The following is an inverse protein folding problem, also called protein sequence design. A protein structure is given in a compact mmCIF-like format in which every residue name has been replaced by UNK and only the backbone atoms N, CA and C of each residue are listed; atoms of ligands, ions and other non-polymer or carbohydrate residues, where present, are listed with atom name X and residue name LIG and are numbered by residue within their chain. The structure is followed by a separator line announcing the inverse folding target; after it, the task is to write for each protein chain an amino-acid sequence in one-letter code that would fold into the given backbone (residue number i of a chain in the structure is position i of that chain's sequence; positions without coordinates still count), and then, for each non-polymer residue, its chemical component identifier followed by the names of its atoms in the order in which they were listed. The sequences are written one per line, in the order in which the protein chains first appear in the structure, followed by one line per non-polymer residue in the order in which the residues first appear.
data_IF_830794126999
#
_entry.id   IF_830794126999
#
_cell.length_a   1.000
_cell.length_b   1.000
_cell.length_c   1.000
_cell.angle_alpha   90.00
_cell.angle_beta   90.00
_cell.angle_gamma   90.00
#
_symmetry.space_group_name_H-M   'P 1'
#
loop_
_entity.id
_entity.type
_entity.pdbx_description
1 polymer ?
#
# COMPACT_ATOMS: atom_id res chain seq x y z
N UNK A 1 -2.69 11.52 -11.29
CA UNK A 1 -2.51 10.92 -10.14
C UNK A 1 -3.43 11.09 -8.81
N UNK A 2 -4.26 10.21 -8.85
CA UNK A 2 -5.22 10.58 -7.51
C UNK A 2 -5.38 9.63 -6.58
N UNK A 3 -5.58 10.17 -5.05
CA UNK A 3 -5.00 9.07 -3.64
C UNK A 3 -6.82 9.33 -3.25
N UNK A 4 -6.90 7.80 -3.10
CA UNK A 4 -7.87 7.42 -2.48
C UNK A 4 -7.84 7.10 -0.78
N UNK A 5 -7.71 7.61 0.96
CA UNK A 5 -7.74 7.02 1.72
C UNK A 5 -8.96 6.92 2.71
N UNK A 6 -8.98 5.48 3.11
CA UNK A 6 -10.27 5.21 4.47
C UNK A 6 -8.84 5.24 6.05
N UNK A 7 -9.18 6.15 6.25
CA UNK A 7 -8.31 5.70 7.57
C UNK A 7 -9.44 5.86 8.91
N UNK A 8 -10.31 5.23 8.62
CA UNK A 8 -11.71 4.43 9.75
C UNK A 8 -12.12 3.23 9.51
N UNK A 9 -10.68 2.43 9.51
CA UNK A 9 -10.81 0.75 9.40
C UNK A 9 -12.00 0.37 10.59
N UNK A 10 -11.63 0.74 11.96
CA UNK A 10 -12.58 0.22 12.83
C UNK A 10 -13.60 -0.15 12.52
N UNK A 11 -14.15 0.78 12.29
CA UNK A 11 -15.79 0.94 12.03
C UNK A 11 -16.25 0.74 10.29
N UNK A 12 -15.71 -0.08 9.67
CA UNK A 12 -15.36 -0.01 8.25
C UNK A 12 -16.45 -1.43 8.38
N UNK A 13 -17.62 -1.51 8.03
CA UNK A 13 -18.82 -2.46 7.75
C UNK A 13 -18.06 -2.95 6.12
N UNK A 14 -17.14 -4.09 6.25
CA UNK A 14 -17.00 -5.22 5.68
C UNK A 14 -18.13 -6.14 5.08
N UNK A 15 -18.98 -6.36 6.16
CA UNK A 15 -20.24 -7.15 5.92
C UNK A 15 -21.28 -6.59 4.74
N UNK A 16 -21.20 -5.04 5.13
CA UNK A 16 -22.18 -4.61 4.04
C UNK A 16 -21.38 -3.81 2.60
N UNK A 17 -20.37 -4.17 2.87
CA UNK A 17 -19.08 -4.15 2.08
C UNK A 17 -19.54 -5.71 0.66
N UNK A 18 -19.12 -6.33 1.28
CA UNK A 18 -19.29 -7.76 0.58
C UNK A 18 -20.39 -7.99 -1.03
N UNK A 19 -21.58 -7.57 -1.08
CA UNK A 19 -21.90 -7.37 -2.48
C UNK A 19 -21.72 -6.87 -3.11
N UNK A 20 -20.76 -5.34 -2.82
CA UNK A 20 -20.07 -4.45 -3.46
C UNK A 20 -18.77 -4.71 -4.10
N UNK A 21 -18.39 -5.82 -3.62
CA UNK A 21 -16.75 -6.79 -4.10
C UNK A 21 -17.44 -7.07 -5.37
N UNK A 22 -16.37 -7.45 -6.29
CA UNK A 22 -15.86 -8.79 -7.30
C UNK A 22 -16.09 -9.70 -6.46
N UNK A 23 -16.44 -10.77 -7.72
CA UNK A 23 -16.45 -12.25 -7.16
C UNK A 23 -15.42 -12.93 -6.72
N UNK A 24 -14.20 -12.69 -7.14
CA UNK A 24 -12.73 -12.47 -6.87
C UNK A 24 -12.49 -12.15 -5.46
N UNK A 25 -12.67 -11.27 -5.69
CA UNK A 25 -12.22 -9.88 -3.96
C UNK A 25 -13.59 -10.41 -3.07
N UNK A 26 -14.40 -10.82 -3.54
CA UNK A 26 -15.36 -11.39 -2.27
C UNK A 26 -14.89 -12.93 -2.07
N UNK A 27 -14.42 -13.23 -2.86
CA UNK A 27 -13.51 -14.77 -2.17
C UNK A 27 -12.26 -14.55 -1.25
N UNK A 28 -11.16 -13.99 -1.61
CA UNK A 28 -10.02 -13.39 -1.36
C UNK A 28 -10.71 -12.73 0.28
N UNK A 29 -11.51 -11.92 0.23
CA UNK A 29 -11.81 -10.93 1.50
C UNK A 29 -12.23 -12.10 2.03
N UNK A 30 -13.38 -13.06 2.18
CA UNK A 30 -13.58 -14.47 3.11
C UNK A 30 -12.48 -15.48 3.58
N UNK A 31 -11.24 -15.55 2.91
CA UNK A 31 -10.21 -15.88 3.54
C UNK A 31 -9.75 -16.08 4.80
N UNK A 32 -9.53 -14.62 5.10
CA UNK A 32 -9.05 -13.86 6.19
C UNK A 32 -9.59 -14.25 7.32
N UNK A 33 -8.80 -14.86 8.51
CA UNK A 33 -9.62 -15.28 9.52
C UNK A 33 -10.14 -14.18 10.26
N UNK A 34 -9.18 -13.22 10.73
CA UNK A 34 -9.72 -12.05 11.44
C UNK A 34 -10.61 -11.26 10.56
N UNK A 35 -11.64 -10.47 11.33
CA UNK A 35 -12.43 -9.80 11.05
C UNK A 35 -11.25 -8.19 10.38
N UNK A 36 -9.98 -7.60 10.93
CA UNK A 36 -9.66 -6.40 10.45
C UNK A 36 -8.99 -6.70 9.18
N UNK A 37 -8.78 -8.22 9.00
CA UNK A 37 -8.11 -8.53 7.25
C UNK A 37 -9.49 -8.94 6.35
N UNK A 38 -10.48 -8.66 6.83
CA UNK A 38 -11.48 -8.20 6.19
C UNK A 38 -12.16 -6.85 5.70
N UNK A 39 -11.75 -6.48 6.73
CA UNK A 39 -12.32 -4.73 6.64
C UNK A 39 -11.07 -3.76 5.57
N UNK A 40 -10.06 -4.42 5.85
CA UNK A 40 -8.97 -3.69 5.18
C UNK A 40 -8.99 -4.02 3.55
N UNK A 41 -9.20 -5.42 3.52
CA UNK A 41 -9.12 -5.90 1.88
C UNK A 41 -10.59 -5.65 1.42
N UNK A 42 -11.49 -5.22 2.08
CA UNK A 42 -12.69 -4.56 1.49
C UNK A 42 -12.96 -3.07 1.07
N UNK A 43 -11.81 -2.38 2.10
CA UNK A 43 -12.37 -0.99 1.99
C UNK A 43 -11.24 -0.33 1.31
N UNK A 44 -9.99 -1.54 0.71
CA UNK A 44 -8.76 -0.63 -0.19
C UNK A 44 -9.56 -0.92 -1.24
N UNK A 45 -10.40 -2.44 -1.52
CA UNK A 45 -10.75 -2.78 -2.77
C UNK A 45 -12.22 -1.57 -3.38
N UNK A 46 -12.78 -1.07 -2.48
CA UNK A 46 -14.12 -0.17 -2.48
C UNK A 46 -13.04 1.32 -3.17
N UNK A 47 -11.91 1.59 -2.24
CA UNK A 47 -11.35 3.09 -2.61
C UNK A 47 -11.05 3.01 -3.84
N UNK A 48 -10.60 1.32 -4.76
CA UNK A 48 -10.44 1.40 -6.26
C UNK A 48 -11.58 1.62 -7.02
N UNK A 49 -12.35 1.36 -6.46
CA UNK A 49 -14.02 1.32 -7.01
C UNK A 49 -14.29 2.73 -7.19
N UNK A 50 -14.07 3.53 -6.38
CA UNK A 50 -14.39 4.67 -6.24
C UNK A 50 -13.96 5.53 -7.13
N UNK A 51 -12.23 5.32 -7.12
CA UNK A 51 -11.24 6.35 -8.07
C UNK A 51 -11.80 5.56 -9.20
N UNK A 52 -11.87 4.62 -9.69
CA UNK A 52 -11.89 4.47 -10.88
C UNK A 52 -13.69 4.99 -11.64
N UNK A 53 -14.33 4.64 -10.65
CA UNK A 53 -15.71 5.35 -10.88
C UNK A 53 -15.34 7.38 -10.98
N UNK A 54 -14.76 7.71 -10.43
CA UNK A 54 -14.26 9.58 -10.09
C UNK A 54 -13.65 9.75 -11.13
N UNK A 55 -12.65 8.56 -11.57
CA UNK A 55 -11.67 9.53 -12.53
C UNK A 55 -11.40 8.77 -14.13
N UNK A 56 -12.28 8.17 -13.81
CA UNK A 56 -12.07 7.23 -15.15
C UNK A 56 -13.63 6.93 -15.71
N UNK A 57 -15.04 7.28 -14.92
CA UNK A 57 -16.16 6.61 -15.52
C UNK A 57 -16.07 5.23 -15.40
N UNK A 58 -15.54 4.51 -14.91
CA UNK A 58 -15.74 2.98 -14.50
C UNK A 58 -16.54 2.62 -13.64
N UNK A 59 -17.82 2.30 -13.81
CA UNK A 59 -18.44 1.83 -12.83
C UNK A 59 -18.81 0.28 -12.75
N UNK A 60 -17.76 -0.69 -13.47
CA UNK A 60 -17.82 -1.89 -13.19
C UNK A 60 -16.95 -2.53 -12.35
N UNK A 61 -17.36 -3.66 -11.55
CA UNK A 61 -16.69 -4.08 -10.77
C UNK A 61 -15.12 -4.54 -11.01
N UNK A 62 -13.91 -4.05 -10.66
CA UNK A 62 -12.70 -4.26 -11.67
C UNK A 62 -12.50 -5.55 -11.34
N UNK A 63 -11.87 -6.48 -11.92
CA UNK A 63 -11.35 -7.89 -12.00
C UNK A 63 -9.93 -7.98 -12.30
N UNK A 64 -9.28 -8.61 -11.55
CA UNK A 64 -7.60 -8.60 -11.71
C UNK A 64 -7.01 -9.37 -12.62
N UNK A 65 -6.29 -8.95 -13.46
CA UNK A 65 -4.92 -10.19 -13.87
C UNK A 65 -3.60 -9.59 -13.08
N UNK A 66 -2.86 -10.68 -13.20
CA UNK A 66 -1.77 -10.60 -12.54
C UNK A 66 -0.16 -11.11 -13.43
N UNK A 67 0.30 -10.24 -13.58
CA UNK A 67 1.83 -10.14 -14.47
C UNK A 67 2.93 -11.91 -13.57
N UNK A 68 3.54 -11.50 -13.88
CA UNK A 68 4.66 -12.20 -13.93
C UNK A 68 5.20 -12.74 -12.70
N UNK A 69 5.11 -11.44 -11.74
CA UNK A 69 5.71 -11.21 -10.75
C UNK A 69 4.33 -10.67 -9.37
N UNK A 70 3.13 -11.03 -9.91
CA UNK A 70 2.50 -11.13 -8.92
C UNK A 70 1.19 -9.39 -8.59
N UNK A 71 1.94 -8.52 -9.41
CA UNK A 71 1.64 -7.07 -9.84
C UNK A 71 0.06 -6.97 -10.31
N UNK A 72 -0.94 -6.53 -9.81
CA UNK A 72 -2.60 -6.71 -10.20
C UNK A 72 -2.44 -5.78 -11.34
N UNK A 73 -3.00 -6.21 -12.66
CA UNK A 73 -3.74 -4.97 -13.76
C UNK A 73 -5.27 -5.26 -13.47
N UNK A 74 -5.76 -3.81 -14.06
CA UNK A 74 -7.44 -4.36 -13.95
C UNK A 74 -7.46 -4.67 -15.36
N UNK A 75 -8.60 -6.25 -15.61
CA UNK A 75 -8.32 -6.46 -16.88
C UNK A 75 -9.23 -5.66 -18.03
N UNK A 76 -9.08 -5.23 -18.97
CA UNK A 76 -9.72 -5.04 -19.98
C UNK A 76 -8.93 -3.29 -19.95
N UNK A 77 -8.35 -2.37 -18.93
CA UNK A 77 -7.51 -1.31 -19.14
C UNK A 77 -6.31 -1.43 -18.08
N UNK A 78 -5.76 -1.62 -19.01
CA UNK A 78 -4.13 -1.83 -19.23
C UNK A 78 -2.98 -0.92 -19.03
N UNK A 79 -3.86 0.17 -19.06
CA UNK A 79 -3.19 2.05 -19.08
C UNK A 79 -3.45 2.92 -18.05
N UNK A 80 -4.68 1.90 -17.21
CA UNK A 80 -4.72 2.62 -15.86
C UNK A 80 -4.04 1.96 -14.77
N UNK A 81 -2.73 2.72 -14.55
CA UNK A 81 -2.03 2.23 -13.23
C UNK A 81 -2.59 2.54 -12.28
N UNK A 82 -2.70 1.03 -11.14
CA UNK A 82 -3.18 1.30 -9.55
C UNK A 82 -2.12 0.68 -8.77
N UNK A 83 -2.02 1.17 -7.47
CA UNK A 83 -1.82 0.60 -6.36
C UNK A 83 -2.20 0.45 -5.18
N UNK A 84 -2.42 -0.30 -4.56
CA UNK A 84 -3.37 -0.24 -2.99
C UNK A 84 -2.29 -0.95 -2.14
N UNK A 85 -2.49 -0.43 -0.81
CA UNK A 85 -2.10 -0.72 0.72
C UNK A 85 -3.12 -0.70 1.36
N UNK A 86 -2.71 -1.28 2.65
CA UNK A 86 -3.41 -1.17 4.52
C UNK A 86 -2.82 -1.57 4.99
N UNK A 87 -2.99 -0.84 6.42
CA UNK A 87 -2.49 -1.21 7.67
C UNK A 87 -3.98 -1.58 8.54
N UNK A 88 -3.53 -1.56 9.87
CA UNK A 88 -4.41 -1.44 10.59
C UNK A 88 -5.46 -0.37 10.98
N UNK A 89 -4.71 0.96 10.75
CA UNK A 89 -5.51 1.72 11.10
C UNK A 89 -5.96 2.44 9.68
N UNK A 90 -5.62 2.06 8.21
CA UNK A 90 -5.98 2.60 6.92
C UNK A 90 -5.90 2.02 5.98
N UNK A 91 -6.84 2.07 5.24
CA UNK A 91 -6.51 1.58 3.79
C UNK A 91 -5.90 2.50 2.72
N UNK A 92 -5.24 2.55 1.88
CA UNK A 92 -4.89 3.68 0.98
C UNK A 92 -5.18 2.78 -0.70
N UNK A 93 -5.49 3.69 -2.10
CA UNK A 93 -5.71 3.20 -2.90
C UNK A 93 -4.60 4.70 -3.72
N UNK A 94 -4.09 4.72 -4.50
CA UNK A 94 -3.45 5.46 -5.61
C UNK A 94 -3.86 4.72 -7.30
N UNK A 95 -4.93 5.82 -8.02
CA UNK A 95 -4.76 5.74 -9.78
C UNK A 95 -4.15 6.69 -10.47
N UNK A 96 -3.58 6.06 -11.57
CA UNK A 96 -2.36 7.12 -12.09
C UNK A 96 -2.89 6.51 -13.75
N UNK A 97 -2.09 7.66 -14.65
CA UNK A 97 -1.68 7.30 -15.87
C UNK A 97 -0.35 6.67 -16.40
N UNK A 98 0.57 6.74 -15.25
CA UNK A 98 1.91 6.23 -15.29
C UNK A 98 1.75 5.05 -14.03
N UNK A 99 2.85 3.93 -13.93
CA UNK A 99 3.63 3.66 -12.85
C UNK A 99 3.43 3.82 -11.52
N UNK A 100 2.82 3.24 -10.63
CA UNK A 100 2.86 3.90 -9.33
C UNK A 100 2.95 2.74 -8.28
N UNK A 101 3.45 3.06 -6.95
CA UNK A 101 3.60 2.68 -5.85
C UNK A 101 3.35 2.93 -4.56
N UNK A 102 2.35 2.52 -3.88
CA UNK A 102 1.97 3.80 -2.72
C UNK A 102 2.18 2.12 -1.27
N UNK A 103 2.66 2.44 -0.52
CA UNK A 103 2.71 1.71 0.94
C UNK A 103 2.47 2.68 1.97
N UNK A 104 1.46 1.78 3.28
CA UNK A 104 0.86 2.29 4.50
C UNK A 104 0.93 1.07 5.59
N UNK A 105 1.74 1.58 6.68
CA UNK A 105 1.78 1.21 7.28
C UNK A 105 1.98 1.47 8.87
N UNK A 106 1.49 0.72 10.07
CA UNK A 106 1.20 1.15 11.08
C UNK A 106 2.50 1.76 11.99
N UNK A 107 2.96 2.63 12.72
CA UNK A 107 3.87 3.15 13.76
C UNK A 107 4.15 1.88 14.69
N UNK A 108 4.65 1.05 14.82
CA UNK A 108 4.63 0.32 16.07
C UNK A 108 6.22 -0.15 16.13
N UNK A 109 6.69 -0.70 17.18
CA UNK A 109 7.65 -1.64 17.62
C UNK A 109 8.75 -2.26 16.47
N UNK A 110 9.33 -1.81 16.24
CA UNK A 110 9.85 -2.68 15.35
C UNK A 110 11.17 -3.74 15.23
N UNK A 111 11.14 -4.70 14.91
CA UNK A 111 12.25 -5.92 15.09
C UNK A 111 13.92 -5.62 14.30
N UNK A 112 14.85 -5.11 15.33
CA UNK A 112 16.13 -4.57 14.92
C UNK A 112 16.86 -5.65 13.95
N UNK A 113 16.47 -6.92 14.16
CA UNK A 113 17.00 -8.24 13.21
C UNK A 113 16.49 -7.98 12.02
N UNK A 114 15.51 -7.46 11.74
CA UNK A 114 14.53 -7.11 10.25
C UNK A 114 15.48 -5.85 10.09
N UNK A 115 15.11 -4.52 10.59
CA UNK A 115 15.76 -3.49 10.36
C UNK A 115 17.35 -3.74 9.81
N UNK A 116 18.10 -4.53 10.31
CA UNK A 116 19.38 -4.32 9.72
C UNK A 116 19.87 -5.64 8.58
N UNK A 117 18.52 -5.84 8.56
CA UNK A 117 18.05 -6.80 7.03
C UNK A 117 17.63 -6.10 5.46
N UNK A 118 17.34 -5.12 5.88
CA UNK A 118 16.07 -4.34 5.33
C UNK A 118 17.18 -2.89 5.14
N UNK A 119 17.54 -2.12 6.05
CA UNK A 119 17.95 -1.23 6.03
C UNK A 119 19.31 -1.03 5.95
N UNK A 120 20.17 -0.29 5.28
CA UNK A 120 21.65 0.10 4.49
C UNK A 120 22.42 0.52 6.34
N UNK A 121 23.39 0.85 6.21
CA UNK A 121 24.19 0.98 7.18
C UNK A 121 23.98 2.94 8.08
N UNK A 122 23.84 3.55 6.73
CA UNK A 122 23.25 5.15 6.67
C UNK A 122 21.69 5.24 7.44
N UNK A 123 20.80 4.38 6.82
CA UNK A 123 19.67 4.32 7.59
C UNK A 123 19.38 3.85 8.77
N UNK A 124 20.32 2.52 8.87
CA UNK A 124 20.08 2.30 10.60
C UNK A 124 20.77 3.27 11.44
N UNK A 125 22.14 4.28 11.06
CA UNK A 125 22.30 5.27 11.62
C UNK A 125 21.22 6.73 11.99
N UNK A 126 20.47 6.47 11.66
CA UNK A 126 19.43 7.32 11.38
C UNK A 126 18.57 7.09 12.21
N UNK A 127 18.16 5.97 12.13
CA UNK A 127 17.21 4.93 13.22
C UNK A 127 17.21 4.97 14.42
N UNK A 128 18.80 4.64 14.40
CA UNK A 128 19.36 4.85 15.93
C UNK A 128 19.55 5.84 16.70
N UNK A 129 19.23 7.44 16.16
CA UNK A 129 19.74 7.92 16.70
C UNK A 129 18.64 9.02 16.98
N UNK A 130 17.04 8.59 16.32
CA UNK A 130 16.36 8.98 16.24
C UNK A 130 15.78 8.94 17.72
N UNK A 131 14.71 10.04 17.91
CA UNK A 131 13.90 10.31 19.37
C UNK A 131 12.92 9.41 18.84
N UNK A 132 12.48 9.02 18.05
CA UNK A 132 11.50 7.88 17.49
C UNK A 132 11.74 7.09 16.52
N UNK A 133 12.91 6.36 16.76
CA UNK A 133 13.10 4.73 15.77
C UNK A 133 12.18 4.07 14.79
N UNK A 134 10.92 4.14 16.16
CA UNK A 134 9.96 3.20 14.99
C UNK A 134 8.98 4.11 13.57
N UNK A 135 9.05 5.38 14.59
CA UNK A 135 8.79 6.14 13.12
C UNK A 135 9.39 6.10 11.88
N UNK A 136 10.97 6.21 12.38
CA UNK A 136 11.90 6.17 11.48
C UNK A 136 11.82 5.39 10.57
N UNK A 137 11.88 3.98 11.51
CA UNK A 137 11.91 2.79 10.27
C UNK A 137 10.67 2.41 9.57
N UNK A 138 9.41 3.23 9.91
CA UNK A 138 8.61 2.50 9.39
C UNK A 138 8.30 3.92 8.10
N UNK A 139 8.71 4.88 8.60
CA UNK A 139 8.93 6.07 7.25
C UNK A 139 9.72 5.63 6.31
N UNK A 140 10.93 4.99 6.42
CA UNK A 140 12.27 4.51 5.10
C UNK A 140 11.34 3.05 4.72
N UNK A 141 10.66 2.08 5.68
CA UNK A 141 10.12 0.82 4.93
C UNK A 141 8.63 1.59 4.16
N UNK A 142 8.15 2.02 4.67
CA UNK A 142 7.13 2.66 3.28
C UNK A 142 7.52 3.12 2.14
N UNK A 143 8.68 3.58 2.15
CA UNK A 143 9.17 4.42 0.87
C UNK A 143 9.86 3.00 0.45
N UNK A 144 10.56 2.09 0.55
CA UNK A 144 10.86 1.22 0.30
C UNK A 144 10.11 0.11 -0.80
N UNK A 145 8.99 -0.13 0.35
CA UNK A 145 7.87 -0.37 -0.50
C UNK A 145 7.13 -0.38 -1.59
N UNK A 146 6.61 1.23 -1.60
CA UNK A 146 6.06 1.88 -2.42
C UNK A 146 7.03 1.56 -3.74
N UNK A 147 8.19 2.05 -3.85
CA UNK A 147 9.78 1.89 -4.74
C UNK A 147 9.21 0.55 -5.42
N UNK A 148 8.99 -0.66 -4.73
CA UNK A 148 8.76 -2.00 -4.88
C UNK A 148 7.75 -2.06 -5.88
N UNK A 149 6.68 -1.85 -4.81
CA UNK A 149 5.48 -2.00 -6.16
C UNK A 149 4.88 -0.73 -6.88
N UNK A 150 5.90 -0.08 -7.07
CA UNK A 150 5.71 0.80 -8.29
C UNK A 150 6.65 -0.28 -9.88
N UNK A 151 7.55 -0.73 -9.15
CA UNK A 151 8.92 -1.67 -10.27
C UNK A 151 7.72 -2.66 -10.65
N UNK A 152 6.86 -3.58 -10.21
CA UNK A 152 6.30 -4.74 -10.15
C UNK A 152 7.14 -6.11 -10.21
N UNK A 153 8.10 -5.87 -9.44
CA UNK A 153 9.56 -7.00 -9.40
C UNK A 153 9.21 -8.17 -8.22
N UNK A 154 8.33 -7.52 -7.32
CA UNK A 154 8.12 -8.01 -5.90
C UNK A 154 9.52 -7.60 -4.97
N UNK A 155 9.31 -7.86 -3.66
CA UNK A 155 10.73 -8.16 -2.75
C UNK A 155 12.02 -8.75 -2.89
N UNK A 156 12.99 -7.83 -3.94
CA UNK A 156 14.08 -8.17 -4.08
C UNK A 156 14.95 -8.39 -2.70
N UNK A 157 16.31 -8.73 -3.04
CA UNK A 157 17.20 -9.63 -1.55
C UNK A 157 18.22 -8.17 -1.75
N UNK A 158 17.47 -7.22 -2.58
CA UNK A 158 18.87 -6.10 -2.46
C UNK A 158 17.40 -4.93 -1.41
N UNK A 159 17.24 -4.90 -0.42
CA UNK A 159 16.30 -3.96 0.08
C UNK A 159 16.99 -2.49 0.32
N UNK A 160 18.54 -2.76 1.03
CA UNK A 160 19.30 -2.42 1.46
C UNK A 160 19.48 -0.71 0.39
N UNK A 161 19.26 -1.17 -0.82
CA UNK A 161 20.07 -0.18 -1.83
C UNK A 161 19.02 0.24 -2.40
N UNK A 162 17.61 -0.33 -2.40
CA UNK A 162 16.42 -0.22 -3.68
C UNK A 162 15.84 1.39 -3.64
N UNK A 163 16.37 2.35 -2.78
CA UNK A 163 16.01 3.69 -2.84
C UNK A 163 17.58 4.57 -3.44
N UNK A 164 18.36 3.53 -3.89
CA UNK A 164 19.63 4.58 -4.84
C UNK A 164 19.42 4.83 -5.97
N UNK A 165 19.68 5.85 -6.45
CA UNK A 165 19.80 5.91 -8.13
C UNK A 165 17.81 6.06 -8.67
N UNK A 166 16.89 6.05 -7.82
CA UNK A 166 15.35 6.23 -8.44
C UNK A 166 15.45 7.27 -9.34
N UNK A 167 14.80 6.90 -10.77
CA UNK A 167 14.30 7.63 -11.97
C UNK A 167 13.29 8.74 -11.28
N UNK A 168 12.59 8.48 -9.90
CA UNK A 168 11.32 9.28 -9.52
C UNK A 168 11.11 9.62 -8.19
N UNK A 169 10.68 10.45 -7.64
CA UNK A 169 10.75 10.86 -6.38
C UNK A 169 9.69 10.13 -5.41
N UNK A 170 9.63 10.21 -4.29
CA UNK A 170 8.75 9.47 -3.26
C UNK A 170 8.44 10.45 -2.11
N UNK A 171 7.05 10.72 -2.40
CA UNK A 171 6.37 11.56 -1.39
C UNK A 171 6.07 10.55 0.26
N UNK A 172 6.53 10.93 1.52
CA UNK A 172 5.84 10.30 2.23
C UNK A 172 4.99 11.20 3.26
N UNK A 173 4.03 10.90 3.68
CA UNK A 173 3.27 11.90 4.51
C UNK A 173 3.37 11.02 6.28
N UNK A 174 3.60 11.59 6.99
CA UNK A 174 3.59 11.26 8.67
C UNK A 174 1.81 11.67 9.20
N UNK A 175 1.47 10.59 9.78
CA UNK A 175 0.20 11.20 10.82
C UNK A 175 0.00 10.27 12.01
N UNK A 176 1.11 10.94 12.70
CA UNK A 176 1.77 9.86 14.09
C UNK A 176 0.57 10.02 15.18
N UNK A 177 -0.52 11.09 14.76
CA UNK A 177 -1.45 11.05 15.53
C UNK A 177 -2.75 9.80 15.57
N UNK A 178 -2.57 9.34 14.11
CA UNK A 178 -3.25 8.17 13.80
C UNK A 178 -2.62 7.00 13.25
N UNK A 179 -1.31 7.14 14.12
CA UNK A 179 -0.42 5.51 14.11
C UNK A 179 -0.58 5.16 12.50
N UNK A 180 -0.09 6.16 11.94
CA UNK A 180 0.15 5.21 10.52
C UNK A 180 1.57 6.04 9.32
N UNK A 181 2.86 5.65 8.59
CA UNK A 181 2.65 6.31 7.47
C UNK A 181 2.52 5.65 6.55
N UNK A 182 2.64 6.49 5.61
CA UNK A 182 2.68 6.10 3.78
C UNK A 182 3.06 7.16 2.72
N UNK A 183 3.91 6.31 2.21
CA UNK A 183 4.79 6.59 1.06
C UNK A 183 4.07 6.19 -0.20
N UNK A 184 4.40 7.52 -1.47
CA UNK A 184 3.98 7.34 -2.48
C UNK A 184 4.82 7.87 -3.74
N UNK A 185 4.95 7.04 -4.60
CA UNK A 185 6.04 7.11 -5.76
C UNK A 185 5.25 7.77 -6.75
N UNK A 186 5.98 9.01 -7.12
CA UNK A 186 5.43 10.35 -7.94
C UNK A 186 5.92 10.04 -9.65
#
# INVERSE_FOLDING_TARGET
MNIYLNDDIEHFDWQAALPQLSEQRREQCLKFRHELGRQTCAAAYLLLCEALRKEYGITEKPVFEYGEHGKPVISGHPDIHFNMSHCREAAICVVSDQPVGVDIESIHRYSESLARYVMSDKEMEQILHAENPALVFTQLWTRKEAAVKRSGYGISNDMKHVLEGLPFEIETVLAPEKNYVYSITL
#
